data_IF_746169589181
#
_entry.id   IF_746169589181
#
_cell.length_a   1.000
_cell.length_b   1.000
_cell.length_c   1.000
_cell.angle_alpha   90.00
_cell.angle_beta   90.00
_cell.angle_gamma   90.00
#
_symmetry.space_group_name_H-M   'P 1'
#
loop_
_entity.id
_entity.type
_entity.pdbx_description
1 polymer ?
#
# COMPACT_ATOMS: atom_id res chain seq x y z
N UNK A 1 4.04 -0.98 43.74
CA UNK A 1 4.81 -0.85 42.93
C UNK A 1 4.71 -1.67 41.68
N UNK A 2 4.81 -3.16 41.86
CA UNK A 2 5.25 -3.84 40.37
C UNK A 2 4.04 -3.63 38.88
N UNK A 3 3.08 -3.43 39.44
CA UNK A 3 1.60 -2.91 38.59
C UNK A 3 1.88 -2.01 37.84
N UNK A 4 2.82 -0.77 38.11
CA UNK A 4 2.75 0.18 37.40
C UNK A 4 3.85 -0.18 35.89
N UNK A 5 5.08 -0.92 36.54
CA UNK A 5 6.11 -1.53 35.84
C UNK A 5 5.56 -1.77 34.63
N UNK A 6 4.69 -3.11 35.09
CA UNK A 6 4.47 -4.14 33.94
C UNK A 6 3.57 -3.40 32.95
N UNK A 7 2.79 -2.44 33.23
CA UNK A 7 1.81 -1.56 32.55
C UNK A 7 2.66 -1.10 31.30
N UNK A 8 4.00 0.05 32.19
CA UNK A 8 4.50 1.27 30.90
C UNK A 8 5.58 -0.36 30.27
N UNK A 9 5.82 -1.42 30.72
CA UNK A 9 6.35 -2.37 29.91
C UNK A 9 5.70 -2.99 28.62
N UNK A 10 4.57 -3.51 28.88
CA UNK A 10 3.78 -3.72 28.04
C UNK A 10 3.39 -2.92 26.97
N UNK A 11 3.44 -1.59 27.48
CA UNK A 11 2.48 -0.20 26.66
C UNK A 11 3.78 -0.05 25.67
N UNK A 12 4.81 -0.16 25.82
CA UNK A 12 6.08 -0.10 25.11
C UNK A 12 6.57 -0.93 23.92
N UNK A 13 6.28 -2.23 24.61
CA UNK A 13 6.46 -3.39 23.56
C UNK A 13 5.01 -3.54 22.49
N UNK A 14 3.55 -3.39 22.74
CA UNK A 14 2.66 -2.73 22.05
C UNK A 14 2.68 -1.81 21.19
N UNK A 15 3.46 -0.82 21.40
CA UNK A 15 3.69 0.25 20.59
C UNK A 15 4.83 -0.01 19.64
N UNK A 16 5.87 -0.30 20.35
CA UNK A 16 7.12 -1.25 18.96
C UNK A 16 6.49 -2.04 17.94
N UNK A 17 5.62 -3.08 18.40
CA UNK A 17 4.70 -4.06 17.18
C UNK A 17 3.76 -3.46 16.37
N UNK A 18 3.65 -2.57 16.62
CA UNK A 18 2.32 -2.07 15.69
C UNK A 18 3.09 -0.69 14.90
N UNK A 19 4.30 -0.18 15.41
CA UNK A 19 5.10 0.46 14.40
C UNK A 19 5.41 -0.21 13.61
N UNK A 20 6.58 -1.49 13.92
CA UNK A 20 6.59 -2.20 13.18
C UNK A 20 6.03 -3.27 11.58
N UNK A 21 4.97 -3.32 12.22
CA UNK A 21 3.52 -3.69 11.47
C UNK A 21 3.25 -2.59 10.37
N UNK A 22 3.31 -1.26 10.80
CA UNK A 22 2.68 -0.29 9.65
C UNK A 22 4.09 0.12 8.47
N UNK A 23 5.29 -0.10 8.86
CA UNK A 23 6.29 -0.26 8.54
C UNK A 23 6.90 -0.85 7.84
N UNK A 24 6.50 -2.07 7.97
CA UNK A 24 6.61 -3.09 6.87
C UNK A 24 5.35 -3.56 5.79
N UNK A 25 4.13 -3.12 6.18
CA UNK A 25 2.68 -2.79 5.43
C UNK A 25 3.11 -1.72 4.19
N UNK A 26 3.78 -0.90 4.95
CA UNK A 26 4.12 0.65 3.94
C UNK A 26 5.07 0.01 3.09
N UNK A 27 6.34 -0.36 3.32
CA UNK A 27 7.45 -1.28 2.87
C UNK A 27 6.99 -2.35 1.22
N UNK A 28 6.41 -2.99 2.05
CA UNK A 28 5.85 -3.64 1.20
C UNK A 28 4.61 -3.24 0.09
N UNK A 29 4.18 -2.35 0.30
CA UNK A 29 3.40 -1.47 -0.63
C UNK A 29 3.77 -0.76 -1.37
N UNK A 30 4.69 -0.37 -1.62
CA UNK A 30 6.29 0.44 -2.03
C UNK A 30 6.77 -0.15 -2.98
N UNK A 31 6.76 -1.40 -2.71
CA UNK A 31 8.07 -2.42 -3.71
C UNK A 31 7.49 -2.47 -4.82
N UNK A 32 5.59 -2.39 -4.89
CA UNK A 32 4.54 -2.62 -6.25
C UNK A 32 4.93 -1.85 -7.16
N UNK A 33 4.84 -0.64 -6.66
CA UNK A 33 4.61 0.91 -8.05
C UNK A 33 5.72 0.59 -8.85
N UNK A 34 7.15 0.66 -9.28
CA UNK A 34 7.81 1.17 -9.93
C UNK A 34 8.13 -0.49 -10.79
N UNK A 35 8.53 -1.30 -10.29
CA UNK A 35 8.53 -2.24 -11.11
C UNK A 35 7.25 -2.98 -11.86
N UNK A 36 5.98 -2.56 -11.44
CA UNK A 36 4.99 -2.80 -12.16
C UNK A 36 4.84 -2.02 -12.94
N UNK A 37 4.96 -0.96 -12.74
CA UNK A 37 4.82 0.42 -14.10
C UNK A 37 5.76 -0.05 -15.13
N UNK A 38 6.85 -0.59 -14.70
CA UNK A 38 7.39 -0.82 -16.19
C UNK A 38 7.19 -2.04 -16.91
N UNK A 39 6.34 -3.19 -16.54
CA UNK A 39 5.95 -4.43 -16.51
C UNK A 39 4.05 -3.79 -17.53
N UNK A 40 3.86 -2.72 -16.69
CA UNK A 40 2.18 -2.46 -17.18
C UNK A 40 2.99 -2.10 -19.09
N UNK A 41 4.02 -0.72 -18.57
CA UNK A 41 4.55 -0.50 -20.21
C UNK A 41 4.73 -1.85 -21.02
N UNK A 42 5.58 -2.46 -20.93
CA UNK A 42 5.80 -3.88 -21.12
C UNK A 42 4.47 -4.75 -21.54
N UNK A 43 3.26 -4.72 -20.88
CA UNK A 43 2.16 -5.25 -21.42
C UNK A 43 1.57 -4.89 -22.42
N UNK A 44 1.70 -3.37 -22.79
CA UNK A 44 0.89 -2.56 -23.27
C UNK A 44 1.44 -2.33 -24.86
N UNK A 45 2.83 -1.90 -24.77
CA UNK A 45 3.54 -2.44 -25.86
C UNK A 45 3.56 -3.72 -26.83
N UNK A 46 3.15 -5.03 -26.25
CA UNK A 46 3.00 -6.35 -26.46
C UNK A 46 1.77 -6.58 -26.99
N UNK A 47 1.39 -7.61 -27.81
CA UNK A 47 0.00 -8.58 -28.11
C UNK A 47 -0.66 -8.73 -26.04
N UNK A 48 -1.89 -8.48 -25.73
CA UNK A 48 -2.63 -8.14 -27.42
C UNK A 48 -2.96 -7.33 -27.19
N UNK A 49 -2.91 -6.12 -26.75
CA UNK A 49 -3.05 -4.12 -26.97
C UNK A 49 -2.22 -3.59 -28.24
N UNK A 50 -1.04 -3.93 -28.10
CA UNK A 50 -0.07 -3.46 -29.10
C UNK A 50 -0.24 -1.81 -29.23
N UNK A 51 -0.10 -1.47 -28.28
CA UNK A 51 0.21 0.05 -28.41
C UNK A 51 1.06 1.10 -28.80
N UNK A 52 0.57 1.83 -29.58
CA UNK A 52 2.09 2.73 -30.79
C UNK A 52 2.93 3.70 -29.21
N UNK A 53 3.96 4.07 -29.33
CA UNK A 53 4.81 4.31 -28.38
C UNK A 53 3.99 6.26 -27.50
N UNK A 54 3.49 6.69 -28.60
CA UNK A 54 2.00 7.46 -28.01
C UNK A 54 1.37 7.35 -27.41
N UNK A 55 0.64 6.13 -27.78
CA UNK A 55 -0.85 5.96 -27.14
C UNK A 55 -0.21 5.46 -25.60
N UNK A 56 1.20 4.77 -25.89
CA UNK A 56 1.69 4.21 -24.14
C UNK A 56 1.85 5.59 -23.70
N UNK A 57 2.39 6.14 -24.55
CA UNK A 57 2.66 7.52 -23.05
C UNK A 57 1.86 8.41 -22.56
N UNK A 58 0.58 8.46 -23.32
CA UNK A 58 -0.45 9.00 -23.07
C UNK A 58 -1.39 8.54 -22.01
N UNK A 59 -1.08 7.31 -22.03
CA UNK A 59 -2.01 5.89 -21.12
C UNK A 59 -1.18 6.46 -19.42
N UNK A 60 0.10 6.10 -19.45
CA UNK A 60 1.12 6.28 -18.42
C UNK A 60 1.06 7.63 -17.69
N UNK A 61 0.94 8.78 -18.42
CA UNK A 61 0.89 9.75 -18.28
C UNK A 61 -0.58 10.43 -17.58
N UNK A 62 -1.59 9.77 -18.06
CA UNK A 62 -2.75 10.05 -17.57
C UNK A 62 -2.75 9.39 -16.17
N UNK A 63 -2.40 8.13 -16.54
CA UNK A 63 -2.22 7.22 -14.96
C UNK A 63 -1.46 7.42 -13.94
N UNK A 64 -0.55 8.18 -13.99
CA UNK A 64 0.58 9.17 -13.14
C UNK A 64 0.34 10.69 -12.50
N UNK A 65 -0.68 11.10 -13.03
CA UNK A 65 -1.17 12.71 -12.96
C UNK A 65 -2.34 11.97 -11.86
N UNK A 66 -3.18 10.86 -12.32
CA UNK A 66 -4.42 10.28 -11.46
C UNK A 66 -4.23 10.17 -10.56
N UNK A 67 -3.08 9.57 -10.22
CA UNK A 67 -2.73 8.63 -9.26
C UNK A 67 -2.18 10.16 -7.95
N UNK A 68 -1.22 10.98 -8.26
CA UNK A 68 -0.89 12.12 -7.84
C UNK A 68 -1.85 12.81 -7.10
N UNK A 69 -3.11 13.29 -8.49
CA UNK A 69 -4.31 14.28 -7.70
C UNK A 69 -5.00 13.08 -6.78
N UNK A 70 -5.28 11.93 -7.09
CA UNK A 70 -6.05 11.65 -6.20
C UNK A 70 -5.78 11.27 -4.92
N UNK A 71 -4.65 10.87 -4.64
CA UNK A 71 -3.75 10.80 -3.35
C UNK A 71 -3.76 12.11 -2.68
N UNK A 72 -3.48 13.31 -3.05
CA UNK A 72 -3.64 14.19 -2.71
C UNK A 72 -4.68 14.82 -1.98
N UNK A 73 -6.26 14.50 -2.77
CA UNK A 73 -7.01 15.22 -2.68
C UNK A 73 -8.03 13.71 -1.83
N UNK A 74 -7.91 12.22 -2.04
CA UNK A 74 -8.45 11.81 -2.04
C UNK A 74 -8.35 11.27 -0.24
N UNK A 75 -7.01 11.56 -0.24
CA UNK A 75 -7.06 11.09 1.74
C UNK A 75 -7.71 12.11 2.58
N UNK A 76 -7.82 13.69 2.40
CA UNK A 76 -8.71 14.36 2.73
C UNK A 76 -9.88 14.05 3.17
N UNK A 77 -10.63 13.38 1.73
CA UNK A 77 -11.83 13.44 1.64
C UNK A 77 -12.14 12.07 2.21
N UNK A 78 -10.98 11.15 2.15
CA UNK A 78 -11.49 10.23 2.72
C UNK A 78 -12.01 9.72 4.50
N UNK A 79 -10.39 10.48 4.81
CA UNK A 79 -10.16 10.49 6.37
C UNK A 79 -11.38 11.21 7.02
N UNK A 80 -12.35 12.09 5.99
CA UNK A 80 -13.48 12.72 7.23
C UNK A 80 -14.88 11.39 6.97
N UNK A 81 -14.84 10.71 6.36
CA UNK A 81 -15.96 9.74 6.89
C UNK A 81 -15.16 7.93 7.34
N UNK A 82 -13.90 8.10 7.24
CA UNK A 82 -13.96 6.76 7.27
C UNK A 82 -12.53 6.95 8.56
N UNK A 83 -11.75 5.96 9.55
CA UNK A 83 -10.78 5.56 10.58
C UNK A 83 -9.63 5.42 9.49
N UNK A 84 -8.53 5.83 9.79
CA UNK A 84 -7.65 6.22 8.95
C UNK A 84 -6.87 4.11 8.31
N UNK A 85 -7.12 3.37 9.20
CA UNK A 85 -6.88 1.81 8.87
C UNK A 85 -7.49 1.57 7.80
N UNK A 86 -9.09 1.41 7.80
CA UNK A 86 -10.52 1.08 6.99
C UNK A 86 -10.11 2.12 5.36
N UNK A 87 -9.46 2.89 5.78
CA UNK A 87 -8.58 4.08 4.37
C UNK A 87 -7.73 3.21 3.67
N UNK A 88 -7.08 2.62 4.44
CA UNK A 88 -5.91 1.92 4.16
C UNK A 88 -6.01 0.84 3.40
N UNK A 89 -6.81 -0.13 3.68
CA UNK A 89 -7.81 -1.28 3.65
C UNK A 89 -8.12 -1.35 2.04
N UNK A 90 -9.01 -0.10 1.81
CA UNK A 90 -9.95 0.15 0.79
C UNK A 90 -8.67 0.12 -0.14
N UNK A 91 -7.53 1.38 0.39
CA UNK A 91 -6.50 1.45 -1.01
C UNK A 91 -5.96 0.20 -1.67
N UNK A 92 -5.54 -0.60 -0.61
CA UNK A 92 -4.75 -1.95 -0.76
C UNK A 92 -6.31 -2.87 -1.69
N UNK A 93 -7.38 -2.84 -1.22
CA UNK A 93 -8.46 -3.81 -1.72
C UNK A 93 -8.38 -2.81 -3.56
N UNK A 94 -8.67 -1.75 -3.85
CA UNK A 94 -7.98 -0.54 -4.93
C UNK A 94 -7.33 -1.46 -5.98
N UNK A 95 -6.31 -0.98 -5.16
CA UNK A 95 -4.80 -1.95 -5.71
C UNK A 95 -4.46 -2.94 -6.12
N UNK A 96 -4.96 -4.26 -5.83
CA UNK A 96 -4.79 -5.60 -5.88
C UNK A 96 -6.41 -5.17 -7.02
N UNK A 97 -7.64 -4.75 -7.03
CA UNK A 97 -8.52 -4.81 -8.40
C UNK A 97 -8.38 -4.51 -9.25
N UNK A 98 -7.00 -3.27 -9.31
CA UNK A 98 -6.39 -3.01 -10.24
C UNK A 98 -5.76 -4.18 -11.28
N UNK A 99 -4.33 -4.64 -10.52
CA UNK A 99 -4.02 -5.49 -11.21
C UNK A 99 -5.13 -6.83 -11.45
N UNK A 100 -5.73 -7.49 -11.09
CA UNK A 100 -7.13 -8.34 -11.51
C UNK A 100 -7.63 -7.99 -13.06
N UNK A 101 -7.88 -6.95 -12.74
CA UNK A 101 -8.57 -6.42 -13.89
C UNK A 101 -7.28 -6.05 -14.83
N UNK A 102 -6.16 -5.57 -14.84
CA UNK A 102 -5.43 -5.71 -15.85
C UNK A 102 -4.87 -7.46 -16.11
N UNK A 103 -5.33 -7.91 -15.60
CA UNK A 103 -4.58 -9.58 -16.18
C UNK A 103 -5.99 -10.00 -16.65
N UNK A 104 -6.87 -9.24 -17.11
CA UNK A 104 -8.18 -9.89 -17.71
C UNK A 104 -8.28 -8.68 -18.90
N UNK A 105 -7.60 -7.84 -19.20
CA UNK A 105 -7.86 -6.39 -19.90
C UNK A 105 -7.31 -6.80 -21.26
N UNK A 106 -7.82 -7.54 -22.13
CA UNK A 106 -7.98 -7.86 -23.79
C UNK A 106 -8.66 -6.45 -24.73
N UNK A 107 -9.21 -5.88 -23.73
CA UNK A 107 -9.71 -4.24 -24.45
C UNK A 107 -9.29 -3.20 -23.75
N UNK A 108 -9.38 -1.73 -24.81
CA UNK A 108 -8.72 -0.52 -24.29
C UNK A 108 -9.42 0.23 -23.21
N UNK A 109 -10.92 -0.39 -23.11
CA UNK A 109 -11.85 0.15 -22.84
C UNK A 109 -12.20 0.33 -20.99
N UNK A 110 -11.41 -1.40 -20.84
CA UNK A 110 -11.47 -2.29 -19.82
C UNK A 110 -9.88 -1.27 -19.23
N UNK A 111 -8.81 -1.01 -19.85
CA UNK A 111 -7.91 -0.98 -19.34
C UNK A 111 -8.31 0.59 -19.16
N UNK A 112 -8.76 1.32 -19.50
CA UNK A 112 -8.94 2.92 -18.78
C UNK A 112 -10.22 2.91 -18.03
N UNK A 113 -11.19 2.06 -17.38
CA UNK A 113 -11.80 1.63 -16.76
C UNK A 113 -11.19 1.67 -15.17
N UNK A 114 -9.53 0.80 -15.54
CA UNK A 114 -8.96 0.55 -14.56
C UNK A 114 -8.35 1.88 -13.82
N UNK A 115 -8.10 2.80 -14.40
CA UNK A 115 -7.89 4.12 -13.89
C UNK A 115 -8.23 4.75 -12.80
N UNK A 116 -9.91 4.72 -12.69
CA UNK A 116 -10.83 4.43 -11.71
C UNK A 116 -10.34 4.00 -10.57
N UNK A 117 -10.07 2.35 -10.95
CA UNK A 117 -9.78 1.83 -9.61
C UNK A 117 -8.48 2.08 -9.20
N UNK A 118 -7.08 2.52 -10.03
CA UNK A 118 -5.99 2.97 -9.85
C UNK A 118 -5.28 4.32 -8.55
N UNK A 119 -6.80 5.71 -9.27
CA UNK A 119 -7.03 6.18 -8.52
C UNK A 119 -6.80 6.38 -6.90
N UNK A 120 -7.40 4.95 -6.44
CA UNK A 120 -7.59 4.98 -4.60
C UNK A 120 -6.96 4.48 -4.38
N UNK A 121 -5.76 3.31 -5.35
CA UNK A 121 -4.88 2.49 -4.99
C UNK A 121 -3.45 3.24 -4.06
N UNK A 122 -3.33 4.42 -4.20
CA UNK A 122 -2.53 4.91 -3.99
C UNK A 122 -2.46 6.11 -2.20
N UNK A 123 -3.69 6.13 -1.84
CA UNK A 123 -4.16 6.20 -0.56
C UNK A 123 -3.33 6.19 0.81
N UNK A 124 -3.31 4.99 0.79
CA UNK A 124 -2.51 4.19 1.41
C UNK A 124 -1.36 4.70 2.07
N UNK A 125 -0.50 5.15 0.65
CA UNK A 125 1.17 6.05 0.93
C UNK A 125 1.12 6.99 2.01
N UNK A 126 0.73 7.98 1.74
CA UNK A 126 0.60 8.96 2.91
C UNK A 126 -0.28 9.18 3.81
N UNK A 127 -0.87 8.12 4.29
CA UNK A 127 -1.83 8.00 5.52
C UNK A 127 -0.37 6.88 6.24
N UNK A 128 -0.12 5.98 5.87
CA UNK A 128 1.11 5.39 6.46
C UNK A 128 2.30 5.75 7.24
N UNK A 129 2.72 6.33 6.00
CA UNK A 129 3.85 7.45 6.61
C UNK A 129 3.54 8.66 7.53
N UNK A 130 2.12 9.19 7.46
CA UNK A 130 1.41 10.13 8.51
C UNK A 130 1.47 9.34 10.31
N UNK A 131 1.27 7.99 10.14
CA UNK A 131 0.86 6.98 11.21
C UNK A 131 2.39 6.45 11.07
N UNK A 132 3.48 6.40 11.18
CA UNK A 132 5.16 5.84 11.27
C UNK A 132 5.35 7.28 12.22
N UNK A 133 5.25 8.63 11.45
CA UNK A 133 5.53 9.34 11.69
C UNK A 133 4.89 9.97 13.35
N UNK A 134 3.65 9.77 13.38
CA UNK A 134 2.95 9.75 14.66
C UNK A 134 3.34 9.22 15.71
N UNK A 135 3.89 7.95 15.25
CA UNK A 135 3.96 7.32 16.44
C UNK A 135 5.75 6.85 16.95
N UNK A 136 6.47 7.42 16.53
CA UNK A 136 7.68 7.91 16.87
C UNK A 136 8.36 9.41 16.83
N UNK A 137 9.30 9.27 18.17
CA UNK A 137 10.02 10.67 18.57
C UNK A 137 10.68 11.64 17.50
N UNK A 138 10.56 12.82 17.55
CA UNK A 138 10.73 13.63 16.65
C UNK A 138 12.29 13.40 15.99
N UNK A 139 13.51 13.59 17.12
CA UNK A 139 14.74 13.07 16.65
C UNK A 139 14.48 11.81 16.20
N UNK A 140 13.86 10.69 15.83
CA UNK A 140 14.76 9.55 15.18
C UNK A 140 13.49 9.38 14.21
N UNK A 141 12.37 10.74 14.09
CA UNK A 141 11.97 10.43 12.65
C UNK A 141 12.79 10.18 11.34
N UNK A 142 13.68 10.97 11.07
CA UNK A 142 15.27 11.17 9.90
C UNK A 142 15.43 9.45 10.26
N UNK A 143 16.18 9.08 10.95
CA UNK A 143 16.64 8.05 11.10
C UNK A 143 15.77 6.51 10.69
N UNK A 144 14.84 6.77 10.77
CA UNK A 144 13.54 5.82 10.01
C UNK A 144 13.13 5.87 9.22
N UNK A 145 12.93 7.28 8.67
CA UNK A 145 12.65 7.14 7.40
C UNK A 145 13.49 6.88 6.25
N UNK A 146 15.21 7.26 6.60
CA UNK A 146 15.90 6.67 5.68
C UNK A 146 16.09 5.32 5.54
N UNK A 147 16.08 4.37 7.39
CA UNK A 147 16.05 3.14 6.82
C UNK A 147 15.54 2.42 5.88
N UNK A 148 14.47 2.98 6.13
CA UNK A 148 12.57 2.63 5.36
C UNK A 148 13.05 3.01 3.64
N UNK A 149 13.49 4.32 3.50
CA UNK A 149 13.66 4.34 2.12
C UNK A 149 14.74 3.62 1.54
N UNK A 150 15.66 3.38 2.49
CA UNK A 150 17.14 2.34 1.58
C UNK A 150 16.63 0.57 1.49
N UNK A 151 15.71 0.52 2.51
CA UNK A 151 14.95 -0.83 2.47
C UNK A 151 14.17 -0.85 1.12
N UNK A 152 13.18 0.46 0.86
CA UNK A 152 12.72 0.19 -0.16
C UNK A 152 13.03 0.13 -1.41
N UNK A 153 14.51 0.80 -1.56
CA UNK A 153 15.05 0.74 -2.78
C UNK A 153 15.84 -0.58 -2.82
N UNK A 154 16.02 -1.24 -2.12
CA UNK A 154 16.89 -2.59 -2.24
C UNK A 154 15.82 -3.50 -2.67
N UNK A 155 14.67 -3.54 -2.25
CA UNK A 155 13.74 -4.57 -2.13
C UNK A 155 13.14 -3.88 -3.85
N UNK A 156 13.04 -2.70 -4.43
CA UNK A 156 12.49 -2.48 -5.75
C UNK A 156 13.65 -3.06 -6.85
N UNK A 157 15.48 -3.03 -6.62
CA UNK A 157 15.69 -3.72 -7.34
C UNK A 157 15.82 -5.03 -7.65
N UNK A 158 15.54 -5.75 -6.09
CA UNK A 158 15.36 -7.66 -6.12
C UNK A 158 14.33 -7.92 -6.86
N UNK A 159 13.47 -7.12 -6.55
CA UNK A 159 12.18 -7.68 -7.07
C UNK A 159 11.64 -7.21 -8.58
N UNK A 160 12.54 -6.04 -8.86
CA UNK A 160 12.77 -5.98 -10.38
C UNK A 160 13.31 -7.16 -11.01
N UNK A 161 14.48 -7.54 -10.89
CA UNK A 161 14.78 -8.48 -11.78
C UNK A 161 14.26 -9.77 -11.84
N UNK A 162 13.38 -10.25 -10.23
CA UNK A 162 12.27 -11.09 -9.80
C UNK A 162 11.06 -11.33 -10.80
N UNK A 163 10.61 -10.22 -11.20
CA UNK A 163 9.03 -10.09 -11.88
C UNK A 163 9.70 -9.75 -13.39
N UNK A 164 11.14 -9.43 -13.87
CA UNK A 164 11.02 -9.36 -15.24
C UNK A 164 11.34 -10.91 -15.45
N UNK A 165 12.05 -11.36 -14.84
CA UNK A 165 12.19 -13.21 -15.04
C UNK A 165 10.67 -13.35 -14.75
N UNK A 166 9.98 -13.80 -14.22
CA UNK A 166 8.87 -14.15 -13.97
C UNK A 166 7.98 -13.56 -15.26
N UNK A 167 8.32 -12.38 -15.62
CA UNK A 167 6.58 -11.62 -16.63
C UNK A 167 7.24 -12.75 -18.09
N UNK A 168 8.23 -12.47 -18.48
CA UNK A 168 8.99 -13.34 -19.70
C UNK A 168 8.17 -14.90 -19.43
N UNK A 169 8.77 -15.51 -18.54
CA UNK A 169 8.13 -17.25 -17.97
C UNK A 169 6.54 -17.35 -17.84
N UNK A 170 5.70 -16.18 -17.57
CA UNK A 170 4.67 -16.79 -17.14
C UNK A 170 3.57 -15.94 -18.03
N UNK A 171 3.65 -14.78 -18.95
CA UNK A 171 2.95 -13.84 -19.54
C UNK A 171 2.65 -13.66 -21.18
N UNK A 172 2.03 -14.91 -21.41
CA UNK A 172 1.31 -14.62 -22.62
C UNK A 172 0.04 -14.58 -22.67
N UNK A 173 -0.51 -13.43 -21.86
CA UNK A 173 -1.62 -12.97 -22.21
C UNK A 173 -2.06 -11.95 -21.33
N UNK A 174 -0.80 -11.78 -19.97
CA UNK A 174 -1.59 -10.77 -18.80
C UNK A 174 -1.50 -11.56 -17.70
N UNK A 175 -1.35 -12.94 -17.62
CA UNK A 175 -1.98 -13.77 -16.17
C UNK A 175 -0.47 -13.29 -14.98
N UNK A 176 0.49 -12.56 -15.53
CA UNK A 176 1.59 -11.94 -14.56
C UNK A 176 0.83 -11.13 -13.58
N UNK A 177 -0.15 -10.63 -13.83
CA UNK A 177 -0.66 -9.25 -13.25
C UNK A 177 -1.84 -10.09 -11.98
N UNK A 178 -2.03 -11.20 -12.12
CA UNK A 178 -2.57 -12.26 -11.00
C UNK A 178 -1.43 -12.03 -9.71
N UNK A 179 -0.26 -12.37 -9.93
CA UNK A 179 0.74 -12.44 -8.78
C UNK A 179 1.13 -10.86 -7.97
N UNK A 180 0.74 -9.82 -8.72
CA UNK A 180 1.29 -9.18 -7.48
C UNK A 180 -0.19 -8.39 -7.00
N UNK A 181 -1.71 -9.15 -7.78
CA UNK A 181 -2.83 -8.49 -7.53
C UNK A 181 -3.17 -9.24 -6.11
N UNK A 182 -2.36 -10.55 -5.81
CA UNK A 182 -2.25 -11.19 -4.91
C UNK A 182 -1.75 -10.71 -3.87
N UNK A 183 -0.70 -10.26 -4.48
CA UNK A 183 0.54 -9.90 -3.18
C UNK A 183 0.15 -8.34 -2.12
N UNK A 184 -0.85 -8.04 -2.62
CA UNK A 184 -1.42 -6.93 -2.05
C UNK A 184 -2.50 -7.67 -0.48
N UNK A 185 -2.35 -9.08 -0.64
CA UNK A 185 -3.32 -9.33 0.59
C UNK A 185 -2.65 -9.55 1.66
N UNK A 186 -1.13 -9.59 1.38
CA UNK A 186 -0.04 -9.31 2.61
C UNK A 186 -0.02 -8.24 3.10
N UNK A 187 0.23 -7.12 3.09
CA UNK A 187 -0.14 -5.60 3.64
C UNK A 187 -1.82 -5.17 3.86
N UNK A 188 -2.57 -6.00 3.32
CA UNK A 188 -3.48 -5.87 3.99
C UNK A 188 -3.70 -6.34 5.29
N UNK A 189 -3.36 -7.92 5.40
CA UNK A 189 -3.78 -8.62 6.49
C UNK A 189 -2.58 -7.72 7.87
N UNK A 190 -1.30 -7.50 7.53
CA UNK A 190 -0.63 -6.42 8.31
C UNK A 190 -1.35 -5.71 9.30
N UNK A 191 -2.24 -4.73 8.25
CA UNK A 191 -3.14 -3.69 8.71
C UNK A 191 -4.37 -4.21 9.63
N UNK A 192 -4.52 -4.93 9.15
CA UNK A 192 -5.53 -6.01 10.12
C UNK A 192 -4.99 -5.99 11.52
N UNK A 193 -3.89 -6.71 11.53
CA UNK A 193 -3.54 -6.63 12.85
C UNK A 193 -3.05 -5.91 13.82
N UNK A 194 -2.49 -4.81 12.99
CA UNK A 194 -2.33 -3.56 13.34
C UNK A 194 -3.95 -3.04 14.07
N UNK A 195 -4.43 -2.93 13.38
CA UNK A 195 -6.12 -2.43 13.74
C UNK A 195 -6.33 -3.46 14.68
N UNK A 196 -6.69 -4.13 14.64
CA UNK A 196 -7.07 -5.20 15.98
C UNK A 196 -6.69 -4.99 16.98
N UNK A 197 -4.94 -4.78 17.24
CA UNK A 197 -4.05 -4.43 18.36
C UNK A 197 -4.72 -3.24 18.81
N UNK A 198 -4.68 -1.99 17.63
CA UNK A 198 -5.22 -0.67 18.10
C UNK A 198 -6.71 -0.77 18.82
N UNK A 199 -7.27 -1.37 17.90
CA UNK A 199 -9.06 -1.48 18.58
C UNK A 199 -9.03 -1.57 20.28
N UNK A 200 -8.45 -2.98 20.48
CA UNK A 200 -8.64 -3.57 21.54
C UNK A 200 -8.50 -2.69 22.83
N UNK A 201 -7.72 -1.74 22.82
CA UNK A 201 -6.75 -1.00 23.57
C UNK A 201 -7.78 0.37 23.99
N UNK A 202 -8.63 0.79 22.77
CA UNK A 202 -9.23 1.69 22.89
C UNK A 202 -10.67 1.66 24.04
N UNK A 203 -11.14 0.30 23.96
CA UNK A 203 -11.93 -0.34 24.57
C UNK A 203 -11.70 -0.53 26.01
N UNK A 204 -10.32 -0.99 26.42
CA UNK A 204 -9.71 -1.48 27.31
C UNK A 204 -9.72 0.09 28.22
N UNK A 205 -9.94 1.27 27.87
CA UNK A 205 -9.33 1.93 28.38
C UNK A 205 -10.65 2.81 28.56
N UNK A 206 -11.50 2.57 27.63
CA UNK A 206 -13.56 3.30 27.76
C UNK A 206 -14.06 2.16 29.03
N UNK A 207 -13.66 1.16 29.16
CA UNK A 207 -13.60 -0.01 30.43
C UNK A 207 -13.21 0.75 31.72
N UNK A 208 -12.26 1.42 31.92
CA UNK A 208 -11.31 1.45 32.87
C UNK A 208 -12.23 3.31 33.75
N UNK A 209 -12.05 3.81 32.29
CA UNK A 209 -13.43 5.05 33.21
C UNK A 209 -14.83 4.80 33.64
N UNK A 210 -15.72 4.09 32.69
CA UNK A 210 -16.50 3.38 33.05
C UNK A 210 -16.97 2.56 33.91
N UNK A 211 -15.58 2.31 34.60
CA UNK A 211 -15.80 1.54 36.38
C UNK A 211 -14.79 2.68 37.42
N UNK A 212 -14.35 3.68 36.75
CA UNK A 212 -13.98 4.87 38.09
C UNK A 212 -15.31 5.86 38.09
N UNK A 213 -16.94 5.93 37.78
CA UNK A 213 -17.86 6.44 37.87
C UNK A 213 -18.96 5.88 38.13
#
# INVERSE_FOLDING_TARGET
MPAKLLASWKRQYVHRHALSLVILSLSFSSIFLIPLLSLVTLYLLNSPLCFSATSNGYYIGTLLVTLSVSSALGVKLCLRFLPAPMVVLISFGFGSAYYFLLAFSHEIKLLYSGLVLRSFSLLHVPILRSLVSSMVITTDRGSIFSIMACLDQIFILLLTQIFNYLYIKINPSGYFFLVPGSLYIIPSILIIIYWVITSTKKDDKLLLIVSET
#
